data_IF_247211664240
#
_entry.id   IF_247211664240
#
_cell.length_a   1.000
_cell.length_b   1.000
_cell.length_c   1.000
_cell.angle_alpha   90.00
_cell.angle_beta   90.00
_cell.angle_gamma   90.00
#
_symmetry.space_group_name_H-M   'P 1'
#
loop_
_entity.id
_entity.type
_entity.pdbx_description
1 polymer ?
#
# COMPACT_ATOMS: atom_id res chain seq x y z
N UNK A 1 -13.61 -5.96 -4.84
CA UNK A 1 -13.03 -5.97 -6.14
C UNK A 1 -12.74 -4.39 -6.50
N UNK A 2 -11.37 -3.74 -7.14
CA UNK A 2 -10.82 -2.50 -7.87
C UNK A 2 -10.60 -2.94 -9.31
N UNK A 3 -11.24 -2.37 -10.21
CA UNK A 3 -10.62 -1.82 -11.48
C UNK A 3 -10.11 -1.12 -11.97
N UNK A 4 -8.48 -1.16 -12.61
CA UNK A 4 -8.32 0.14 -13.16
C UNK A 4 -8.58 -0.04 -14.52
N UNK A 5 -9.30 0.89 -15.45
CA UNK A 5 -9.98 1.04 -16.78
C UNK A 5 -9.26 2.42 -17.48
N UNK A 6 -7.89 1.98 -18.43
CA UNK A 6 -7.32 2.39 -19.23
C UNK A 6 -6.87 4.04 -19.10
N UNK A 7 -6.08 3.97 -17.36
CA UNK A 7 -5.90 5.05 -16.66
C UNK A 7 -4.41 5.28 -17.22
N UNK A 8 -4.39 7.35 -17.49
CA UNK A 8 -3.21 7.30 -17.95
C UNK A 8 -3.39 8.92 -17.53
N UNK A 9 -2.29 9.03 -17.00
CA UNK A 9 -1.03 10.74 -15.91
C UNK A 9 -0.10 11.13 -16.66
N UNK A 10 -0.44 12.34 -16.04
CA UNK A 10 0.72 12.87 -16.55
C UNK A 10 1.30 14.12 -15.54
N UNK A 11 2.71 14.93 -15.48
CA UNK A 11 3.09 15.94 -14.64
C UNK A 11 4.13 16.72 -15.36
N UNK A 12 2.88 18.01 -15.97
CA UNK A 12 3.63 18.69 -17.23
C UNK A 12 3.82 18.08 -18.15
N UNK A 13 5.20 17.98 -19.27
CA UNK A 13 5.34 17.21 -20.12
C UNK A 13 5.60 15.88 -20.11
N UNK A 14 5.91 15.22 -19.23
CA UNK A 14 5.92 13.87 -18.73
C UNK A 14 4.91 12.87 -18.53
N UNK A 15 4.50 11.87 -19.12
CA UNK A 15 3.55 10.53 -19.32
C UNK A 15 4.29 10.00 -17.81
N UNK A 16 3.92 9.84 -17.09
CA UNK A 16 3.84 8.61 -15.72
C UNK A 16 3.14 7.23 -16.14
N UNK A 17 2.37 7.46 -16.14
CA UNK A 17 0.89 6.06 -16.34
C UNK A 17 0.67 6.35 -17.94
N UNK A 18 0.66 5.32 -18.44
CA UNK A 18 -0.04 5.38 -19.94
C UNK A 18 -1.02 4.37 -19.92
N UNK A 19 -2.18 4.41 -20.30
CA UNK A 19 -2.96 3.71 -20.61
C UNK A 19 -3.47 2.16 -19.87
N UNK A 20 -3.00 2.01 -18.46
CA UNK A 20 -2.67 1.44 -17.52
C UNK A 20 -4.35 0.52 -17.24
N UNK A 21 -4.58 -0.72 -17.67
CA UNK A 21 -5.48 -2.05 -17.12
C UNK A 21 -5.35 -2.71 -16.54
N UNK A 22 -6.45 -3.04 -15.23
CA UNK A 22 -5.93 -3.99 -14.68
C UNK A 22 -6.71 -4.56 -13.66
N UNK A 23 -7.26 -5.74 -13.01
CA UNK A 23 -8.21 -6.13 -12.49
C UNK A 23 -7.49 -6.29 -10.64
N UNK A 24 -7.76 -5.96 -9.53
CA UNK A 24 -7.60 -6.70 -8.31
C UNK A 24 -8.85 -7.42 -8.06
N UNK A 25 -8.76 -8.48 -7.63
CA UNK A 25 -9.79 -9.75 -7.13
C UNK A 25 -9.96 -9.41 -5.62
N UNK A 26 -11.19 -9.22 -4.49
CA UNK A 26 -10.86 -9.71 -3.29
C UNK A 26 -10.42 -10.65 -2.87
N UNK A 27 -10.08 -10.51 -1.95
CA UNK A 27 -8.72 -11.18 -1.16
C UNK A 27 -6.91 -11.66 -1.79
N UNK A 28 -7.03 -11.10 -3.19
CA UNK A 28 -5.36 -11.05 -3.67
C UNK A 28 -4.62 -10.22 -2.95
N UNK A 29 -3.12 -10.65 -3.04
CA UNK A 29 -2.54 -10.02 -2.87
C UNK A 29 -1.52 -10.12 -4.04
N UNK A 30 -1.30 -8.66 -4.29
CA UNK A 30 -0.89 -8.11 -5.44
C UNK A 30 0.43 -7.08 -5.20
N UNK A 31 1.62 -7.50 -5.69
CA UNK A 31 2.96 -6.51 -5.65
C UNK A 31 2.78 -5.41 -6.94
N UNK A 32 2.97 -4.40 -6.91
CA UNK A 32 2.98 -3.71 -8.03
C UNK A 32 4.41 -3.03 -8.06
N UNK A 33 5.71 -3.52 -8.75
CA UNK A 33 6.94 -3.16 -8.69
C UNK A 33 7.47 -2.53 -10.14
N UNK A 34 8.72 -2.02 -9.84
CA UNK A 34 9.56 -1.11 -11.27
C UNK A 34 10.65 0.14 -10.27
N UNK A 35 11.16 0.49 -11.42
CA UNK A 35 12.13 1.04 -10.82
C UNK A 35 11.32 2.38 -9.71
N UNK A 36 12.74 3.06 -9.45
CA UNK A 36 12.03 4.37 -8.53
C UNK A 36 11.94 5.13 -9.62
N UNK A 37 10.78 5.98 -9.00
CA UNK A 37 10.23 7.11 -9.65
C UNK A 37 9.11 6.41 -11.23
N UNK A 38 8.84 5.59 -11.46
CA UNK A 38 8.57 4.85 -12.33
C UNK A 38 6.99 5.08 -12.49
N UNK A 39 6.27 5.39 -11.51
CA UNK A 39 5.07 5.97 -10.99
C UNK A 39 3.93 5.03 -9.82
N UNK A 40 4.69 4.11 -9.70
CA UNK A 40 4.48 3.33 -8.51
C UNK A 40 3.12 3.76 -7.33
N UNK A 41 3.75 4.52 -6.97
CA UNK A 41 3.10 5.58 -5.99
C UNK A 41 2.13 6.71 -6.31
N UNK A 42 1.95 6.81 -8.00
CA UNK A 42 1.09 7.57 -8.17
C UNK A 42 -0.21 6.79 -8.86
N UNK A 43 0.11 5.27 -9.49
CA UNK A 43 -1.07 4.83 -9.62
C UNK A 43 -1.59 4.08 -7.78
N UNK A 44 -1.24 3.73 -6.94
CA UNK A 44 -1.15 3.84 -5.77
C UNK A 44 -2.50 4.58 -5.23
N UNK A 45 -1.83 6.22 -5.34
CA UNK A 45 -2.80 7.10 -4.70
C UNK A 45 -4.08 7.63 -6.04
N UNK A 46 -3.54 7.12 -7.07
CA UNK A 46 -5.00 7.01 -8.19
C UNK A 46 -6.07 6.02 -8.00
N UNK A 47 -5.87 4.56 -7.26
CA UNK A 47 -6.59 4.04 -7.02
C UNK A 47 -7.74 3.96 -5.82
N UNK A 48 -7.16 4.81 -4.75
CA UNK A 48 -7.68 5.54 -3.28
C UNK A 48 -8.39 6.63 -3.84
N UNK A 49 -8.25 7.83 -5.18
CA UNK A 49 -8.89 8.59 -5.67
C UNK A 49 -8.11 10.01 -4.45
N UNK A 50 -6.62 9.68 -4.02
CA UNK A 50 -5.89 11.24 -3.53
C UNK A 50 -5.23 12.03 -5.45
N UNK A 51 -5.19 10.71 -5.85
CA UNK A 51 -4.76 12.28 -7.09
C UNK A 51 -5.34 11.24 -8.63
N UNK A 52 -6.38 12.35 -8.91
CA UNK A 52 -7.79 12.15 -10.27
C UNK A 52 -6.26 12.04 -11.84
N UNK A 53 -6.70 10.63 -12.47
CA UNK A 53 -6.09 10.32 -13.32
C UNK A 53 -6.50 11.07 -14.63
N UNK A 54 -5.61 11.54 -15.74
CA UNK A 54 -6.15 12.46 -16.98
C UNK A 54 -6.89 11.89 -17.61
N UNK A 55 -7.13 10.29 -17.91
CA UNK A 55 -7.75 9.69 -18.57
C UNK A 55 -8.28 8.42 -17.88
N UNK A 56 -9.29 7.37 -18.30
CA UNK A 56 -9.58 6.68 -17.99
C UNK A 56 -10.64 7.19 -16.41
N UNK A 57 -10.61 5.62 -15.91
CA UNK A 57 -11.46 5.59 -15.00
C UNK A 57 -11.11 4.37 -13.41
N UNK A 58 -11.34 4.61 -12.08
CA UNK A 58 -11.48 3.41 -11.31
C UNK A 58 -12.43 3.31 -10.32
N UNK A 59 -13.23 1.96 -10.79
CA UNK A 59 -14.15 1.20 -10.05
C UNK A 59 -13.47 0.40 -8.66
N UNK A 60 -14.90 0.98 -7.86
CA UNK A 60 -14.08 0.14 -6.10
C UNK A 60 -15.62 -0.28 -6.24
N UNK A 61 -15.53 -2.11 -5.67
CA UNK A 61 -16.89 -2.23 -5.18
C UNK A 61 -18.36 -1.87 -6.17
N UNK A 62 -18.07 -1.69 -7.46
CA UNK A 62 -18.64 -1.48 -8.41
C UNK A 62 -19.31 0.31 -8.91
N UNK A 63 -18.62 0.81 -7.88
CA UNK A 63 -18.55 2.64 -7.99
C UNK A 63 -17.60 3.41 -8.27
N UNK A 64 -17.66 4.37 -9.76
CA UNK A 64 -16.52 4.87 -10.51
C UNK A 64 -16.50 5.90 -9.09
N UNK A 65 -14.78 6.23 -8.63
CA UNK A 65 -14.47 6.95 -7.80
C UNK A 65 -14.04 8.16 -8.55
N UNK A 66 -14.34 8.42 -9.79
CA UNK A 66 -14.12 9.69 -10.29
C UNK A 66 -15.34 10.01 -10.80
N UNK A 67 -16.76 9.73 -10.54
CA UNK A 67 -17.70 10.50 -10.91
C UNK A 67 -18.44 10.60 -10.00
N UNK A 68 -17.98 9.95 -8.08
CA UNK A 68 -19.19 10.16 -7.03
C UNK A 68 -18.80 11.57 -6.56
N UNK A 69 -19.48 11.95 -5.64
CA UNK A 69 -19.64 13.36 -4.38
C UNK A 69 -18.18 12.82 -3.76
N UNK A 70 -18.03 14.01 -3.02
CA UNK A 70 -16.97 13.94 -1.81
C UNK A 70 -17.04 12.94 -1.12
N UNK A 71 -18.38 13.16 -0.12
CA UNK A 71 -18.86 12.48 0.86
C UNK A 71 -19.01 11.01 0.64
N UNK A 72 -19.28 10.45 -0.58
CA UNK A 72 -19.60 8.99 -0.85
C UNK A 72 -17.54 8.76 -1.16
N UNK A 73 -16.94 9.20 -1.77
CA UNK A 73 -15.42 8.97 -1.78
C UNK A 73 -14.89 8.78 -0.54
N UNK A 74 -14.96 9.65 0.30
CA UNK A 74 -15.10 9.73 1.92
C UNK A 74 -15.20 7.80 2.82
N UNK A 75 -16.63 7.84 2.11
CA UNK A 75 -16.98 6.11 2.31
C UNK A 75 -16.49 5.24 1.62
N UNK A 76 -15.83 5.38 0.52
CA UNK A 76 -14.97 4.71 -0.25
C UNK A 76 -13.40 4.44 0.66
N UNK A 77 -12.81 5.76 0.78
CA UNK A 77 -11.96 5.50 1.51
C UNK A 77 -12.05 4.93 2.86
N UNK A 78 -12.89 5.21 3.52
CA UNK A 78 -12.90 4.28 4.94
C UNK A 78 -12.44 3.12 4.61
N UNK A 79 -13.01 2.22 4.13
CA UNK A 79 -12.41 0.96 3.67
C UNK A 79 -10.80 0.36 3.37
N UNK A 80 -10.12 1.66 3.09
CA UNK A 80 -8.95 1.41 2.79
C UNK A 80 -7.86 1.56 3.86
N UNK A 81 -7.12 0.57 4.69
CA UNK A 81 -5.63 1.28 5.11
C UNK A 81 -4.51 1.59 4.67
N UNK A 82 -4.03 2.42 4.43
CA UNK A 82 -2.24 2.77 4.29
C UNK A 82 -1.72 2.85 4.81
N UNK A 83 -0.23 2.73 4.46
CA UNK A 83 0.74 2.35 5.20
C UNK A 83 1.82 3.27 3.89
N UNK A 84 2.24 4.39 4.68
CA UNK A 84 3.25 5.52 3.90
C UNK A 84 5.00 4.78 4.09
N UNK A 85 5.89 5.72 2.93
CA UNK A 85 7.33 4.58 3.03
C UNK A 85 7.65 5.18 4.62
N UNK A 86 7.01 6.05 4.79
CA UNK A 86 7.79 6.40 6.35
C UNK A 86 6.78 6.67 7.80
N UNK A 87 5.90 5.85 7.27
CA UNK A 87 4.94 5.75 8.15
C UNK A 87 3.82 6.91 8.01
N UNK A 88 4.57 8.11 7.84
CA UNK A 88 3.52 9.28 7.90
C UNK A 88 2.69 9.73 8.77
N UNK A 89 3.25 9.63 10.44
CA UNK A 89 2.85 9.91 12.02
C UNK A 89 3.35 11.24 11.94
N UNK A 90 2.01 12.26 12.57
CA UNK A 90 2.02 13.17 12.86
C UNK A 90 2.62 13.86 14.26
N UNK A 91 4.17 14.19 13.83
CA UNK A 91 5.09 14.58 14.84
C UNK A 91 4.87 14.93 16.25
N UNK A 92 3.52 15.93 16.16
CA UNK A 92 3.12 16.49 17.74
C UNK A 92 1.97 15.75 17.82
N UNK A 93 2.01 14.56 17.56
CA UNK A 93 1.04 13.34 18.08
C UNK A 93 1.82 12.19 18.91
N UNK A 94 0.88 11.84 19.82
CA UNK A 94 1.65 10.49 20.76
C UNK A 94 1.09 9.39 20.11
N UNK A 95 1.85 7.94 19.51
CA UNK A 95 1.24 6.91 19.47
C UNK A 95 -0.31 6.75 19.23
N UNK A 96 -0.43 6.90 20.32
CA UNK A 96 -1.98 6.71 20.85
C UNK A 96 -3.20 7.55 19.80
N UNK A 97 -2.47 9.09 19.65
CA UNK A 97 -3.20 9.95 19.14
C UNK A 97 -3.55 9.89 17.67
N UNK A 98 -1.68 9.30 17.09
CA UNK A 98 -2.12 9.20 15.64
C UNK A 98 -2.87 8.30 15.25
N UNK A 99 -3.24 6.68 15.82
CA UNK A 99 -4.21 5.80 15.74
C UNK A 99 -5.32 5.97 15.56
N UNK A 100 -5.73 7.20 16.79
CA UNK A 100 -6.87 7.69 17.46
C UNK A 100 -8.02 8.31 16.94
N UNK A 101 -6.89 8.92 15.82
CA UNK A 101 -7.33 10.06 15.20
C UNK A 101 -8.14 9.52 13.98
N UNK A 102 -8.17 8.77 13.17
CA UNK A 102 -8.75 8.30 12.36
C UNK A 102 -10.28 7.44 12.95
N UNK A 103 -9.71 6.61 13.83
CA UNK A 103 -10.99 6.06 14.62
C UNK A 103 -12.00 7.38 15.02
N UNK A 104 -11.86 8.43 15.59
CA UNK A 104 -12.49 9.37 15.97
C UNK A 104 -12.75 10.25 14.91
N UNK A 105 -12.45 10.29 13.22
CA UNK A 105 -13.10 11.02 12.49
C UNK A 105 -14.19 10.47 11.91
N UNK A 106 -13.98 9.26 11.43
CA UNK A 106 -14.41 8.12 10.51
C UNK A 106 -15.18 6.80 11.11
N UNK A 107 -14.99 6.67 12.11
CA UNK A 107 -15.80 5.71 12.87
C UNK A 107 -17.39 6.71 13.95
N UNK A 108 -17.62 5.84 14.61
CA UNK A 108 -18.84 5.88 15.79
C UNK A 108 -18.48 5.33 16.72
N UNK A 109 -17.24 5.24 16.96
CA UNK A 109 -16.71 4.23 17.92
C UNK A 109 -17.46 5.41 19.44
N UNK A 110 -17.56 5.02 20.35
CA UNK A 110 -16.84 5.80 21.66
C UNK A 110 -15.41 5.70 22.58
N UNK A 111 -15.18 6.30 23.30
CA UNK A 111 -14.02 6.23 24.05
C UNK A 111 -13.02 5.11 24.37
N UNK A 112 -14.11 4.42 24.96
CA UNK A 112 -13.66 2.94 25.27
C UNK A 112 -13.29 2.15 24.21
N UNK A 113 -13.94 1.92 23.00
CA UNK A 113 -14.15 1.61 21.69
C UNK A 113 -13.30 1.74 20.99
N UNK A 114 -12.52 3.08 21.21
CA UNK A 114 -11.12 3.81 20.50
C UNK A 114 -9.69 2.94 21.19
N UNK A 115 -10.15 3.28 22.48
CA UNK A 115 -8.93 2.69 23.80
C UNK A 115 -8.53 1.37 23.24
N UNK A 116 -9.42 0.33 23.44
CA UNK A 116 -9.59 -1.29 23.26
C UNK A 116 -8.90 -1.27 21.51
N UNK A 117 -9.08 -0.68 20.64
CA UNK A 117 -9.40 -1.06 19.01
C UNK A 117 -7.47 -0.40 19.14
N UNK A 118 -6.95 0.58 19.47
CA UNK A 118 -5.58 1.20 19.47
C UNK A 118 -4.83 0.08 20.34
N UNK A 119 -5.26 -0.73 21.82
CA UNK A 119 -4.73 -1.25 22.40
C UNK A 119 -4.47 -2.69 21.21
N UNK A 120 -5.76 -3.06 20.99
CA UNK A 120 -5.31 -4.00 19.75
C UNK A 120 -4.86 -4.05 18.85
N UNK A 121 -4.15 -2.82 18.23
CA UNK A 121 -4.12 -2.86 17.16
C UNK A 121 -2.50 -2.45 16.84
N UNK A 122 -2.00 -2.21 18.42
CA UNK A 122 -0.77 -1.91 18.49
C UNK A 122 -0.03 -3.12 19.37
N UNK A 123 -0.60 -4.34 19.42
CA UNK A 123 -0.51 -5.47 19.91
C UNK A 123 -0.01 -6.38 19.01
N UNK A 124 -0.58 -6.27 17.77
CA UNK A 124 -0.82 -6.97 16.42
C UNK A 124 0.42 -6.37 15.36
N UNK A 125 1.06 -5.21 16.17
CA UNK A 125 2.20 -5.03 15.19
C UNK A 125 3.70 -4.78 16.23
N UNK A 126 3.23 -5.98 17.56
CA UNK A 126 4.22 -5.51 18.83
C UNK A 126 4.61 -4.34 19.42
N UNK A 127 3.91 -3.63 19.51
CA UNK A 127 4.07 -2.10 19.94
C UNK A 127 3.71 -1.64 21.27
N UNK A 128 3.13 -2.59 21.91
CA UNK A 128 2.34 -2.76 23.35
C UNK A 128 3.63 -1.97 24.42
N UNK A 129 2.56 -1.02 24.91
CA UNK A 129 3.19 -0.14 25.75
C UNK A 129 4.45 1.67 25.21
N UNK A 130 3.71 1.19 24.14
CA UNK A 130 4.31 2.70 23.27
C UNK A 130 3.20 3.84 23.04
N UNK A 131 1.93 3.53 23.86
CA UNK A 131 0.83 4.81 23.44
C UNK A 131 1.16 5.64 23.42
N UNK A 132 1.82 6.40 24.45
CA UNK A 132 2.04 7.73 25.22
C UNK A 132 3.54 8.33 24.76
N UNK A 133 4.28 7.81 23.69
CA UNK A 133 5.51 7.95 22.95
C UNK A 133 5.14 8.91 21.92
N UNK A 134 6.08 9.50 21.68
CA UNK A 134 5.89 10.49 20.59
C UNK A 134 6.95 9.90 19.41
N UNK A 135 6.55 10.27 17.84
CA UNK A 135 7.52 10.17 16.91
C UNK A 135 8.35 10.06 16.90
N UNK A 136 8.99 11.26 17.65
CA UNK A 136 10.45 11.53 18.01
C UNK A 136 11.39 10.23 18.45
N UNK A 137 10.63 9.45 19.77
CA UNK A 137 11.32 8.35 20.45
C UNK A 137 11.67 6.91 19.88
N UNK A 138 10.30 7.19 19.01
CA UNK A 138 10.75 5.65 18.09
C UNK A 138 11.87 5.73 17.47
N UNK A 139 12.20 4.62 16.58
CA UNK A 139 12.93 3.98 15.70
C UNK A 139 12.28 4.38 14.37
N UNK A 140 13.19 3.66 13.11
CA UNK A 140 12.40 3.69 11.46
C UNK A 140 11.46 2.85 11.59
N UNK A 141 12.04 1.47 12.25
CA UNK A 141 10.99 0.30 12.26
C UNK A 141 9.47 0.53 12.79
N UNK A 142 10.43 0.94 14.21
CA UNK A 142 8.51 1.45 14.67
C UNK A 142 8.20 2.10 14.20
N UNK A 143 8.48 3.29 13.85
CA UNK A 143 7.48 4.29 13.16
C UNK A 143 6.44 3.42 12.22
N UNK A 144 7.13 2.49 11.33
CA UNK A 144 6.55 1.46 10.51
C UNK A 144 5.44 0.80 11.46
N UNK A 145 5.86 0.29 11.94
CA UNK A 145 4.80 -0.91 12.78
C UNK A 145 3.79 0.37 12.88
N UNK A 146 3.89 1.46 13.79
CA UNK A 146 2.94 2.23 14.25
C UNK A 146 2.40 2.86 12.70
N UNK A 147 2.64 2.63 12.04
CA UNK A 147 1.61 3.18 10.57
C UNK A 147 0.72 2.13 9.96
N UNK A 148 1.50 0.61 10.43
CA UNK A 148 0.46 -0.48 10.17
C UNK A 148 -0.42 -0.59 10.91
N UNK A 149 -0.25 -0.18 12.41
CA UNK A 149 -1.15 -0.25 13.59
C UNK A 149 -2.47 0.63 13.01
N UNK A 150 -2.07 1.97 12.89
CA UNK A 150 -2.59 2.71 12.52
C UNK A 150 -3.84 2.56 11.07
N UNK A 151 -3.15 2.12 10.40
CA UNK A 151 -3.73 1.39 9.23
C UNK A 151 -4.93 0.50 10.03
N UNK A 152 -5.08 -1.00 10.15
CA UNK A 152 -5.43 -1.71 10.76
C UNK A 152 -6.65 -1.85 11.97
N UNK A 153 -6.41 -0.21 12.65
CA UNK A 153 -7.06 -0.15 13.27
C UNK A 153 -8.38 0.24 12.88
N UNK A 154 -8.89 0.80 11.84
CA UNK A 154 -10.09 0.74 11.27
C UNK A 154 -10.82 -0.53 10.54
N UNK A 155 -9.65 -1.18 10.46
CA UNK A 155 -10.52 -2.92 9.64
C UNK A 155 -10.63 -2.86 8.42
N UNK A 156 -9.34 -1.93 7.78
CA UNK A 156 -9.89 -2.15 6.34
C UNK A 156 -10.27 -3.45 5.53
N UNK A 157 -11.40 -3.43 4.40
CA UNK A 157 -11.17 -4.24 3.38
C UNK A 157 -10.11 -4.50 2.04
N UNK A 158 -9.50 -3.21 2.48
CA UNK A 158 -7.80 -2.99 1.39
C UNK A 158 -7.00 -2.72 2.04
N UNK A 159 -5.74 -2.60 2.15
CA UNK A 159 -4.86 -2.92 2.57
C UNK A 159 -3.60 -2.18 1.53
N UNK A 160 -3.44 -1.02 1.14
CA UNK A 160 -2.24 -0.58 0.65
C UNK A 160 -0.93 0.10 0.94
N UNK A 161 0.44 -0.68 0.54
CA UNK A 161 1.73 -0.72 1.21
C UNK A 161 2.00 0.21 0.02
N UNK A 162 3.16 1.28 0.41
CA UNK A 162 3.57 2.10 -0.49
C UNK A 162 5.17 2.17 0.33
N UNK A 163 6.27 1.20 -0.31
CA UNK A 163 7.23 0.97 0.13
C UNK A 163 7.55 0.34 1.52
N UNK A 164 6.79 -0.53 1.89
CA UNK A 164 6.58 -0.61 3.70
C UNK A 164 8.44 -1.33 4.58
N UNK A 165 9.11 -1.79 3.69
CA UNK A 165 10.35 -2.56 4.26
C UNK A 165 11.37 -1.50 3.65
N UNK A 166 11.30 -0.26 2.94
CA UNK A 166 12.18 0.24 2.05
C UNK A 166 13.62 1.18 3.46
N UNK A 167 14.34 0.74 3.26
CA UNK A 167 15.44 1.55 4.32
C UNK A 167 15.47 0.62 6.15
N UNK A 168 15.03 -0.43 6.01
CA UNK A 168 15.01 -1.65 7.11
C UNK A 168 16.19 -2.93 6.38
N UNK A 169 16.74 -2.90 7.74
CA UNK A 169 17.87 -4.16 7.97
C UNK A 169 16.84 -5.54 7.38
N UNK A 170 17.53 -6.47 6.68
CA UNK A 170 16.98 -7.89 6.46
C UNK A 170 15.95 -8.62 7.38
N UNK A 171 16.38 -8.47 8.92
CA UNK A 171 15.66 -8.32 10.11
C UNK A 171 14.22 -8.11 9.90
N UNK A 172 14.22 -6.84 9.94
CA UNK A 172 13.15 -5.91 10.23
C UNK A 172 12.30 -5.58 9.09
N UNK A 173 12.58 -6.10 7.94
CA UNK A 173 12.14 -6.00 6.62
C UNK A 173 11.46 -7.89 6.61
N UNK A 174 11.93 -8.63 6.98
CA UNK A 174 10.75 -10.11 7.41
C UNK A 174 9.99 -10.18 8.29
N UNK A 175 10.57 -8.91 9.50
CA UNK A 175 9.37 -8.56 10.38
C UNK A 175 8.45 -8.02 9.95
N UNK A 176 8.51 -6.93 9.08
CA UNK A 176 7.08 -6.54 8.54
C UNK A 176 6.33 -7.48 7.40
N UNK A 177 7.75 -8.23 6.29
CA UNK A 177 6.85 -9.22 5.97
C UNK A 177 6.11 -10.26 6.19
N UNK A 178 6.05 -10.54 7.84
CA UNK A 178 5.47 -11.49 8.83
C UNK A 178 4.17 -10.71 9.40
N UNK A 179 4.17 -9.41 9.15
CA UNK A 179 2.93 -8.47 9.78
C UNK A 179 2.04 -8.43 8.89
N UNK A 180 2.90 -8.16 7.58
CA UNK A 180 1.67 -7.79 5.95
C UNK A 180 0.80 -9.39 6.12
N UNK A 181 1.75 -10.25 5.78
CA UNK A 181 0.83 -11.30 5.58
C UNK A 181 -0.28 -12.10 6.91
N UNK A 182 0.68 -12.09 8.06
CA UNK A 182 -0.51 -12.23 9.42
C UNK A 182 -1.78 -11.50 9.48
N UNK A 183 -1.50 -9.94 8.65
CA UNK A 183 -3.21 -9.47 8.71
C UNK A 183 -3.80 -10.11 7.39
N UNK A 184 -3.41 -10.24 6.53
CA UNK A 184 -3.64 -10.80 5.61
C UNK A 184 -4.40 -11.86 5.78
N UNK A 185 -3.87 -12.99 6.28
CA UNK A 185 -4.32 -14.21 6.70
C UNK A 185 -5.34 -14.19 7.67
N UNK A 186 -5.77 -13.47 8.79
CA UNK A 186 -7.01 -13.07 9.77
C UNK A 186 -8.15 -12.86 8.98
N UNK A 187 -8.06 -12.70 7.63
CA UNK A 187 -9.90 -12.31 6.74
C UNK A 187 -9.95 -12.18 5.47
N UNK A 188 -10.52 -11.71 4.64
CA UNK A 188 -10.69 -11.21 3.38
C UNK A 188 -10.00 -10.46 3.18
N UNK A 189 -8.60 -9.36 3.82
CA UNK A 189 -8.23 -8.11 3.14
C UNK A 189 -7.44 -8.31 2.07
N UNK A 190 -7.72 -7.61 0.81
CA UNK A 190 -6.76 -7.40 -0.39
C UNK A 190 -5.98 -6.63 -0.07
N UNK A 191 -4.56 -6.77 -0.55
CA UNK A 191 -3.28 -6.37 -0.25
C UNK A 191 -2.58 -5.31 -1.92
N UNK A 192 -2.15 -4.70 -1.41
CA UNK A 192 -1.40 -4.23 -2.65
C UNK A 192 -0.46 -3.77 -2.05
N UNK A 193 0.77 -3.93 -2.61
CA UNK A 193 2.19 -3.44 -2.17
C UNK A 193 3.01 -2.79 -3.20
N UNK A 194 3.23 -1.74 -2.66
CA UNK A 194 3.94 -1.34 -3.90
C UNK A 194 5.64 -1.23 -3.54
N UNK A 195 6.19 -1.88 -3.99
CA UNK A 195 8.10 -2.33 -3.65
C UNK A 195 9.30 -2.22 -4.51
N UNK A 196 10.28 -2.09 -4.45
CA UNK A 196 10.94 -2.96 -5.24
C UNK A 196 12.49 -3.28 -4.94
N UNK A 197 12.13 -4.27 -3.54
CA UNK A 197 12.82 -4.76 -2.88
C UNK A 197 11.98 -6.44 -3.15
N UNK A 198 12.68 -7.14 -3.96
CA UNK A 198 12.31 -8.70 -4.06
C UNK A 198 12.39 -9.55 -2.68
N UNK A 199 12.98 -9.47 -1.70
CA UNK A 199 12.83 -10.45 -0.69
C UNK A 199 10.79 -9.82 -0.41
N UNK A 200 10.65 -8.82 -0.53
CA UNK A 200 9.00 -8.09 0.00
C UNK A 200 7.98 -9.28 -0.94
N UNK A 201 8.33 -9.21 -2.34
CA UNK A 201 7.74 -9.29 -3.69
C UNK A 201 7.43 -11.26 -3.26
N UNK A 202 8.60 -11.70 -2.87
CA UNK A 202 8.12 -13.22 -2.80
C UNK A 202 7.54 -13.59 -1.55
N UNK A 203 8.03 -12.72 -0.91
CA UNK A 203 7.24 -13.33 0.75
C UNK A 203 5.58 -12.65 1.09
N UNK A 204 5.29 -11.58 0.18
CA UNK A 204 3.61 -11.27 0.32
C UNK A 204 2.76 -11.26 -0.85
N UNK A 205 3.42 -11.45 -2.03
CA UNK A 205 2.38 -11.16 -2.99
C UNK A 205 2.05 -12.86 -3.45
N UNK A 206 1.04 -12.69 -4.62
CA UNK A 206 0.78 -13.85 -4.92
C UNK A 206 0.80 -13.44 -6.85
N UNK A 207 0.62 -12.60 -6.64
CA UNK A 207 0.42 -12.04 -8.43
C UNK A 207 1.43 -10.56 -8.54
N UNK A 208 2.02 -10.16 -9.63
CA UNK A 208 2.56 -9.29 -9.55
C UNK A 208 2.91 -8.78 -10.96
N UNK A 209 2.94 -7.06 -10.64
CA UNK A 209 2.58 -6.07 -11.83
C UNK A 209 3.46 -5.66 -11.62
N UNK A 210 4.45 -5.32 -12.40
CA UNK A 210 5.88 -4.60 -13.28
C UNK A 210 5.48 -3.40 -14.09
N UNK A 211 5.42 -2.36 -13.61
CA UNK A 211 5.70 -1.27 -14.47
C UNK A 211 6.24 -0.90 -15.33
N UNK A 212 6.43 -0.41 -16.44
CA UNK A 212 8.37 -0.15 -16.99
C UNK A 212 7.76 0.94 -17.93
N UNK A 213 8.57 2.60 -17.98
CA UNK A 213 8.28 3.45 -19.03
C UNK A 213 6.59 4.09 -19.24
N UNK A 214 5.78 3.66 -18.12
CA UNK A 214 4.34 4.12 -17.55
C UNK A 214 3.12 2.91 -18.37
N UNK A 215 3.95 2.05 -18.58
CA UNK A 215 3.21 1.02 -19.01
C UNK A 215 3.46 -0.46 -17.97
N UNK A 216 2.38 -1.20 -18.07
CA UNK A 216 2.24 -2.75 -17.72
C UNK A 216 3.33 -3.42 -18.47
N UNK A 217 4.80 -4.03 -17.95
CA UNK A 217 5.59 -4.95 -18.88
C UNK A 217 5.45 -5.94 -18.79
N UNK A 218 4.82 -6.60 -16.87
CA UNK A 218 4.22 -7.90 -16.45
C UNK A 218 3.30 -7.48 -15.66
N UNK A 219 2.22 -8.50 -16.05
CA UNK A 219 1.21 -9.35 -15.35
C UNK A 219 0.73 -10.59 -14.94
N UNK A 220 1.22 -11.53 -13.90
CA UNK A 220 0.97 -12.57 -13.98
C UNK A 220 1.33 -13.18 -12.63
N UNK A 221 1.72 -14.33 -12.00
CA UNK A 221 2.01 -15.00 -10.46
C UNK A 221 3.07 -14.63 -10.21
N UNK A 222 3.58 -14.92 -8.77
CA UNK A 222 4.84 -14.34 -8.36
C UNK A 222 5.58 -15.12 -8.99
N UNK A 223 5.24 -16.85 -8.90
CA UNK A 223 6.22 -17.74 -9.48
C UNK A 223 6.67 -17.33 -11.05
N UNK A 224 5.61 -16.78 -11.85
CA UNK A 224 5.96 -17.18 -12.89
C UNK A 224 6.93 -15.78 -13.54
N UNK A 225 7.00 -14.34 -12.52
CA UNK A 225 7.49 -13.24 -12.82
C UNK A 225 9.17 -13.55 -12.12
N UNK A 226 9.22 -14.67 -10.92
CA UNK A 226 10.24 -15.19 -10.60
C UNK A 226 11.37 -15.77 -11.74
N UNK A 227 10.28 -16.72 -12.53
CA UNK A 227 10.72 -17.55 -13.48
C UNK A 227 10.87 -16.67 -15.06
N UNK A 228 10.63 -16.24 -15.19
CA UNK A 228 10.29 -15.29 -16.71
C UNK A 228 11.68 -14.95 -17.18
N UNK A 229 11.46 -15.32 -18.52
CA UNK A 229 12.33 -14.74 -19.36
C UNK A 229 12.46 -13.58 -20.28
N UNK A 230 11.56 -12.68 -20.14
CA UNK A 230 11.61 -11.59 -20.13
C UNK A 230 13.11 -11.11 -20.28
N UNK A 231 13.82 -10.15 -21.39
CA UNK A 231 15.04 -9.67 -20.92
C UNK A 231 14.59 -8.21 -19.95
N UNK A 232 13.45 -7.78 -19.81
CA UNK A 232 13.20 -6.70 -18.94
C UNK A 232 13.15 -6.93 -17.26
N UNK A 233 12.44 -8.20 -17.44
CA UNK A 233 11.90 -8.80 -16.15
C UNK A 233 13.39 -9.12 -15.71
N UNK A 234 14.52 -9.64 -16.35
CA UNK A 234 15.32 -10.70 -15.93
C UNK A 234 15.93 -8.98 -16.04
N UNK A 235 16.22 -8.14 -16.21
CA UNK A 235 17.36 -7.37 -15.87
C UNK A 235 16.91 -6.53 -15.00
N UNK A 236 15.61 -6.02 -14.22
CA UNK A 236 15.01 -5.82 -13.07
C UNK A 236 15.20 -6.97 -12.10
N UNK A 237 14.94 -8.17 -12.04
CA UNK A 237 15.58 -9.45 -11.13
C UNK A 237 16.74 -9.49 -10.91
N UNK A 238 17.79 -9.06 -11.47
CA UNK A 238 19.39 -9.13 -11.77
C UNK A 238 20.20 -7.56 -11.32
N UNK A 239 19.47 -6.39 -11.02
CA UNK A 239 19.71 -5.12 -10.84
C UNK A 239 20.86 -4.47 -11.96
N UNK A 240 20.21 -4.87 -13.01
CA UNK A 240 21.26 -5.11 -14.47
C UNK A 240 20.74 -3.49 -14.89
N UNK A 241 21.39 -2.46 -14.34
CA UNK A 241 21.44 -1.17 -15.27
C UNK A 241 22.06 -0.65 -16.40
N UNK A 242 22.32 -1.79 -16.97
CA UNK A 242 23.18 -1.55 -18.32
C UNK A 242 22.05 -1.95 -19.27
N UNK A 243 20.74 -2.40 -19.07
CA UNK A 243 19.97 -3.08 -20.10
C UNK A 243 19.36 -1.56 -20.87
N UNK A 244 19.59 -1.58 -22.23
CA UNK A 244 19.43 -0.64 -22.99
C UNK A 244 18.62 -1.25 -23.82
N UNK A 245 17.61 -0.63 -24.50
CA UNK A 245 16.81 -0.93 -25.39
C UNK A 245 17.14 -0.45 -26.57
#
# INVERSE_FOLDING_TARGET
>A
MISINNISKSFSDRVILNNISFTINKGEKIAIIGESGIGKSVLLKSIIGLLSPDKGNVIIDGQDINEITFKKLQKVRSKFGMVFQFGALFDSMTVSENIGLALQKLTNCDRLEISDRIFKSLSEVNMEGTEEKMPSELSGGMKKRVGIARAIALKPEYMLYDEPTTGLDPIMTDSINRLINNFHSKGTVTSVVVTHEMKTVRDVSDRVLMLYKGDIQFDGSTEDFLSSTDPRVMAFLNGDSTYKE
#
